data_IF_393337341451
#
_entry.id   IF_393337341451
#
_cell.length_a   1.000
_cell.length_b   1.000
_cell.length_c   1.000
_cell.angle_alpha   90.00
_cell.angle_beta   90.00
_cell.angle_gamma   90.00
#
_symmetry.space_group_name_H-M   'P 1'
#
loop_
_entity.id
_entity.type
_entity.pdbx_description
1 polymer ?
#
# COMPACT_ATOMS: atom_id res chain seq x y z
N UNK A 1 2.66 28.26 -29.75
CA UNK A 1 3.69 28.55 -30.74
C UNK A 1 4.53 27.01 -31.14
N UNK A 2 4.49 27.00 -32.15
CA UNK A 2 5.30 25.84 -32.93
C UNK A 2 6.25 25.04 -32.36
N UNK A 3 7.13 25.80 -31.69
CA UNK A 3 7.91 25.53 -31.03
C UNK A 3 7.51 24.23 -29.57
N UNK A 4 6.25 24.69 -29.34
CA UNK A 4 5.55 24.35 -27.86
C UNK A 4 4.80 23.12 -28.90
N UNK A 5 4.00 22.95 -29.60
CA UNK A 5 3.69 22.17 -30.59
C UNK A 5 4.60 20.92 -30.64
N UNK A 6 5.88 20.93 -31.58
CA UNK A 6 6.81 20.27 -31.32
C UNK A 6 7.39 19.41 -30.56
N UNK A 7 7.67 20.42 -29.22
CA UNK A 7 8.27 19.43 -28.26
C UNK A 7 6.69 18.98 -27.43
N UNK A 8 5.96 18.87 -27.50
CA UNK A 8 4.86 18.06 -26.99
C UNK A 8 4.33 17.12 -27.94
N UNK A 9 4.59 16.88 -28.77
CA UNK A 9 4.16 15.88 -30.36
C UNK A 9 5.38 15.14 -30.18
N UNK A 10 6.77 15.23 -29.65
CA UNK A 10 7.41 14.39 -29.24
C UNK A 10 7.99 13.88 -27.88
N UNK A 11 7.18 14.26 -26.96
CA UNK A 11 6.88 13.44 -26.09
C UNK A 11 5.74 12.80 -25.69
N UNK A 12 4.55 12.89 -26.58
CA UNK A 12 3.41 12.16 -26.69
C UNK A 12 4.25 11.00 -27.76
N UNK A 13 5.20 10.94 -28.69
CA UNK A 13 5.19 10.16 -29.69
C UNK A 13 6.24 9.11 -28.70
N UNK A 14 6.74 9.51 -27.51
CA UNK A 14 8.32 9.21 -26.88
C UNK A 14 7.28 8.32 -25.86
N UNK A 15 6.61 9.09 -25.35
CA UNK A 15 5.47 8.21 -24.46
C UNK A 15 4.13 6.90 -24.56
N UNK A 16 4.06 6.78 -26.17
CA UNK A 16 3.50 6.24 -26.69
C UNK A 16 3.98 4.75 -27.22
N UNK A 17 5.52 4.61 -27.56
CA UNK A 17 6.08 3.70 -27.51
C UNK A 17 6.67 3.20 -26.62
N UNK A 18 7.08 3.85 -25.68
CA UNK A 18 7.29 3.52 -24.00
C UNK A 18 6.57 2.51 -23.98
N UNK A 19 4.64 2.75 -23.62
CA UNK A 19 3.66 1.99 -22.80
C UNK A 19 3.85 0.88 -24.21
N UNK A 20 3.82 0.92 -25.26
CA UNK A 20 3.27 -0.27 -26.61
C UNK A 20 4.53 -0.91 -25.80
N UNK A 21 5.92 -0.74 -25.83
CA UNK A 21 6.71 -1.44 -25.45
C UNK A 21 7.00 -2.51 -24.48
N UNK A 22 6.25 -2.14 -23.45
CA UNK A 22 5.87 -2.31 -21.78
C UNK A 22 7.66 -1.69 -21.05
N UNK A 23 7.85 -0.85 -21.19
CA UNK A 23 9.22 0.16 -20.70
C UNK A 23 8.71 1.01 -19.51
N UNK A 24 7.46 1.40 -19.21
CA UNK A 24 6.69 2.27 -18.28
C UNK A 24 6.65 1.59 -17.25
N UNK A 25 6.99 2.22 -16.04
CA UNK A 25 6.86 1.74 -15.02
C UNK A 25 5.50 2.35 -14.10
N UNK A 26 4.90 1.76 -13.58
CA UNK A 26 3.59 2.00 -12.74
C UNK A 26 3.66 1.68 -11.03
N UNK A 27 3.91 3.02 -10.63
CA UNK A 27 3.39 3.25 -9.40
C UNK A 27 2.03 3.31 -8.56
N UNK A 28 2.10 2.50 -7.47
CA UNK A 28 0.61 2.79 -6.89
C UNK A 28 0.51 3.01 -5.69
N UNK A 29 -0.14 4.21 -4.77
CA UNK A 29 -0.28 4.50 -3.55
C UNK A 29 -1.63 4.02 -2.82
N UNK A 30 -1.14 3.96 -1.90
CA UNK A 30 -2.77 3.18 -1.09
C UNK A 30 -2.13 4.69 0.10
N UNK A 31 -2.99 5.93 0.02
CA UNK A 31 -3.28 6.86 0.96
C UNK A 31 -5.04 7.06 1.28
N UNK A 32 -4.86 7.51 2.75
CA UNK A 32 -5.64 6.87 3.38
C UNK A 32 -7.23 7.78 2.78
N UNK A 33 -7.08 8.09 1.96
CA UNK A 33 -8.66 9.15 1.23
C UNK A 33 -8.57 8.66 -0.02
N UNK A 34 -7.52 8.06 -0.20
CA UNK A 34 -7.50 7.82 -2.03
C UNK A 34 -6.58 6.76 -2.73
N UNK A 35 -7.02 6.07 -3.33
CA UNK A 35 -5.62 4.85 -4.12
C UNK A 35 -5.13 5.83 -5.36
N UNK A 36 -4.06 5.91 -5.61
CA UNK A 36 -3.31 6.96 -6.54
C UNK A 36 -2.68 5.91 -7.62
N UNK A 37 -2.61 5.74 -8.68
CA UNK A 37 -1.77 4.88 -9.67
C UNK A 37 -1.13 6.17 -10.95
N UNK A 38 -0.13 6.16 -11.35
CA UNK A 38 0.65 7.06 -12.06
C UNK A 38 2.17 6.36 -12.66
N UNK A 39 1.97 6.32 -14.25
CA UNK A 39 2.78 5.58 -14.99
C UNK A 39 3.90 6.63 -15.68
N UNK A 40 5.28 5.91 -14.97
CA UNK A 40 6.26 7.01 -15.67
C UNK A 40 6.91 6.57 -16.51
N UNK A 41 7.48 7.81 -16.97
CA UNK A 41 8.59 7.03 -17.96
C UNK A 41 9.81 7.37 -17.96
N UNK A 42 11.31 6.38 -18.67
CA UNK A 42 12.67 6.81 -18.29
C UNK A 42 13.27 7.80 -17.63
N UNK A 43 12.76 9.01 -17.34
CA UNK A 43 12.84 10.31 -16.49
C UNK A 43 12.03 10.08 -15.25
N UNK A 44 11.38 9.36 -14.98
CA UNK A 44 10.45 9.24 -13.54
C UNK A 44 9.23 10.37 -13.76
N UNK A 45 9.16 11.13 -15.13
CA UNK A 45 7.89 12.35 -15.51
C UNK A 45 6.50 11.42 -15.82
N UNK A 46 5.57 11.79 -14.77
CA UNK A 46 4.59 11.37 -15.14
C UNK A 46 3.95 11.25 -16.53
N UNK A 47 3.25 10.22 -17.31
CA UNK A 47 2.78 10.47 -18.32
C UNK A 47 1.61 9.79 -18.24
N UNK A 48 0.76 9.10 -17.18
CA UNK A 48 -0.86 8.92 -16.99
C UNK A 48 -0.91 9.01 -15.93
N UNK A 49 -2.00 8.75 -15.32
CA UNK A 49 -2.69 8.80 -13.79
C UNK A 49 -4.14 8.18 -14.06
N UNK A 50 -3.97 7.68 -12.74
CA UNK A 50 -5.59 7.02 -12.34
C UNK A 50 -6.03 7.18 -10.67
N UNK A 51 -6.94 7.30 -10.33
CA UNK A 51 -7.52 7.34 -9.00
C UNK A 51 -8.73 7.03 -8.71
N UNK A 52 -8.67 6.27 -7.04
CA UNK A 52 -10.03 5.76 -6.78
C UNK A 52 -10.09 6.28 -5.01
N UNK A 53 -11.23 7.12 -5.05
CA UNK A 53 -11.34 7.56 -3.66
C UNK A 53 -12.04 6.65 -2.93
N UNK A 54 -11.39 6.53 -1.61
CA UNK A 54 -12.08 5.69 -0.41
C UNK A 54 -11.73 6.17 0.82
N UNK A 55 -12.79 5.77 1.99
CA UNK A 55 -12.87 6.05 3.28
C UNK A 55 -12.73 5.02 4.02
N UNK A 56 -11.85 5.53 5.28
CA UNK A 56 -11.55 4.18 6.24
C UNK A 56 -13.12 4.22 7.61
N UNK A 57 -13.77 3.04 7.37
CA UNK A 57 -14.61 3.18 8.29
C UNK A 57 -14.40 2.31 9.72
N UNK A 58 -15.17 3.41 10.46
CA UNK A 58 -15.42 2.63 11.85
C UNK A 58 -16.56 1.43 12.12
N UNK A 59 -16.23 0.11 12.16
CA UNK A 59 -16.85 -0.74 11.81
C UNK A 59 -16.60 -1.22 13.59
N UNK A 60 -18.07 -1.99 14.66
CA UNK A 60 -17.60 -2.15 16.07
C UNK A 60 -16.13 -1.68 16.55
N UNK A 61 -16.27 -0.38 16.53
CA UNK A 61 -15.13 0.22 17.33
C UNK A 61 -13.43 0.70 16.69
N UNK A 62 -13.41 -0.35 15.47
CA UNK A 62 -12.27 -0.10 14.91
C UNK A 62 -11.93 0.43 13.33
N UNK A 63 -11.13 1.17 13.15
CA UNK A 63 -11.08 1.92 11.80
C UNK A 63 -10.13 0.99 11.06
N UNK A 64 -11.58 0.47 9.86
CA UNK A 64 -10.78 -0.33 9.06
C UNK A 64 -11.27 0.16 7.87
N UNK A 65 -10.52 -0.77 6.74
CA UNK A 65 -11.18 -1.19 5.15
C UNK A 65 -10.83 -2.59 5.39
N UNK A 66 -12.19 -2.84 4.37
CA UNK A 66 -12.38 -4.43 4.18
C UNK A 66 -11.55 -5.18 2.92
N UNK A 67 -11.26 -6.24 2.74
CA UNK A 67 -10.38 -6.42 1.80
C UNK A 67 -10.79 -6.45 0.59
N UNK A 68 -12.29 -6.55 0.31
CA UNK A 68 -13.15 -6.46 -1.10
C UNK A 68 -13.08 -4.94 -1.01
N UNK A 69 -12.86 -3.85 -0.58
CA UNK A 69 -12.74 -2.44 -0.90
C UNK A 69 -11.14 -2.14 -0.79
N UNK A 70 -10.73 -2.55 -0.34
CA UNK A 70 -8.74 -2.61 -0.97
C UNK A 70 -9.03 -3.41 -2.49
N UNK A 71 -9.11 -4.33 -2.82
CA UNK A 71 -9.27 -4.91 -4.25
C UNK A 71 -10.19 -4.09 -5.34
N UNK A 72 -11.55 -3.61 -5.02
CA UNK A 72 -11.98 -3.12 -5.92
C UNK A 72 -11.79 -1.86 -6.27
N UNK A 73 -11.18 -1.07 -4.86
CA UNK A 73 -10.34 0.65 -5.33
C UNK A 73 -8.92 0.27 -6.11
N UNK A 74 -8.34 -0.57 -5.91
CA UNK A 74 -7.22 -1.18 -7.08
C UNK A 74 -7.79 -1.73 -8.38
N UNK A 75 -8.68 -1.84 -8.45
CA UNK A 75 -9.13 -2.11 -9.77
C UNK A 75 -9.76 -1.10 -10.79
N UNK A 76 -10.32 -0.42 -9.49
CA UNK A 76 -10.77 1.14 -10.52
C UNK A 76 -10.05 1.76 -10.75
N UNK A 77 -9.03 2.03 -9.52
CA UNK A 77 -7.85 3.19 -10.23
C UNK A 77 -6.94 2.67 -11.03
N UNK A 78 -6.82 1.27 -11.34
CA UNK A 78 -6.00 0.83 -12.38
C UNK A 78 -7.00 1.06 -13.77
N UNK A 79 -8.32 0.77 -14.09
CA UNK A 79 -9.26 1.15 -14.61
C UNK A 79 -8.93 2.49 -15.19
N UNK A 80 -8.93 3.42 -14.34
CA UNK A 80 -8.70 4.80 -14.51
C UNK A 80 -7.82 5.40 -14.64
N UNK A 81 -6.70 4.51 -14.63
CA UNK A 81 -5.20 4.81 -15.48
C UNK A 81 -5.40 4.58 -16.72
N UNK A 82 -5.72 3.42 -16.96
CA UNK A 82 -5.95 3.01 -18.49
C UNK A 82 -6.89 3.54 -19.31
N UNK A 83 -7.52 3.56 -18.95
CA UNK A 83 -8.51 5.30 -19.49
C UNK A 83 -7.65 6.09 -19.38
N UNK A 84 -6.94 7.40 -19.04
CA UNK A 84 -6.34 8.04 -18.94
C UNK A 84 -5.01 7.94 -20.44
N UNK A 85 -4.52 6.82 -20.32
CA UNK A 85 -3.40 6.16 -21.12
C UNK A 85 -4.41 6.09 -22.62
N UNK A 86 -5.49 5.28 -22.70
CA UNK A 86 -6.29 5.60 -23.70
C UNK A 86 -6.60 7.01 -24.54
N UNK A 87 -6.86 7.70 -23.57
CA UNK A 87 -7.81 8.70 -24.22
C UNK A 87 -6.35 9.93 -24.28
N UNK A 88 -5.05 9.70 -23.81
CA UNK A 88 -3.71 10.70 -24.44
C UNK A 88 -3.11 10.17 -25.31
N UNK A 89 -3.19 8.61 -25.58
CA UNK A 89 -2.35 8.40 -26.40
C UNK A 89 -2.77 6.95 -27.03
N UNK A 90 -4.02 6.67 -27.18
CA UNK A 90 -5.01 6.01 -28.39
C UNK A 90 -4.27 4.17 -28.16
N UNK A 91 -3.65 3.82 -27.23
CA UNK A 91 -3.06 2.87 -26.75
C UNK A 91 -3.49 2.02 -25.64
N UNK A 92 -3.45 0.87 -25.98
CA UNK A 92 -3.90 -0.04 -24.87
C UNK A 92 -2.40 -0.22 -24.05
N UNK A 93 -2.86 -0.58 -22.60
CA UNK A 93 -1.34 -0.85 -21.47
C UNK A 93 -1.75 -2.65 -21.26
N UNK A 94 -0.48 -2.75 -21.74
CA UNK A 94 -0.40 -4.53 -21.58
C UNK A 94 0.90 -5.11 -21.08
N UNK A 95 1.70 -4.48 -20.56
CA UNK A 95 3.28 -4.60 -19.74
C UNK A 95 3.57 -3.38 -19.11
N UNK A 96 4.35 -3.84 -18.28
CA UNK A 96 5.19 -2.63 -17.09
C UNK A 96 6.63 -3.10 -17.32
N UNK A 97 7.66 -2.10 -17.51
CA UNK A 97 8.87 -2.81 -17.20
C UNK A 97 8.90 -3.30 -15.28
N UNK A 98 8.47 -2.54 -14.71
CA UNK A 98 8.19 -2.71 -12.97
C UNK A 98 6.94 -2.08 -12.56
N UNK A 99 6.73 -2.36 -11.40
CA UNK A 99 5.30 -2.47 -10.60
C UNK A 99 5.88 -1.48 -9.05
N UNK A 100 5.50 -0.69 -8.80
CA UNK A 100 6.05 -0.33 -7.79
C UNK A 100 4.84 0.38 -6.49
N UNK A 101 4.33 -0.54 -5.46
CA UNK A 101 4.07 -0.18 -4.33
C UNK A 101 4.10 1.10 -2.73
N UNK A 102 3.35 1.75 -2.48
CA UNK A 102 3.42 2.44 -1.19
C UNK A 102 2.13 2.19 -0.77
N UNK A 103 1.90 1.93 0.63
CA UNK A 103 0.88 1.67 1.42
C UNK A 103 1.12 2.80 2.24
N UNK A 104 -0.15 3.55 3.46
CA UNK A 104 -0.34 3.72 4.40
C UNK A 104 0.78 3.25 5.44
N UNK A 105 1.55 3.37 6.11
CA UNK A 105 2.49 3.17 7.17
C UNK A 105 1.49 2.57 7.88
N UNK A 106 2.23 1.36 9.04
CA UNK A 106 1.63 1.06 10.19
C UNK A 106 0.64 0.40 9.92
N UNK A 107 -0.19 -0.01 11.12
CA UNK A 107 -2.02 -0.80 10.85
C UNK A 107 -1.37 -2.68 11.11
N UNK A 108 -2.32 -3.16 11.30
CA UNK A 108 -2.21 -5.12 11.48
C UNK A 108 -3.27 -5.29 11.36
N UNK A 109 -2.54 -6.03 10.03
CA UNK A 109 -3.06 -7.07 9.17
C UNK A 109 -2.66 -8.88 9.86
N UNK A 110 -3.36 -9.88 10.48
CA UNK A 110 -2.83 -10.71 10.90
C UNK A 110 -3.65 -11.92 10.25
N UNK A 111 -3.03 -12.92 9.97
CA UNK A 111 -3.36 -14.08 8.77
C UNK A 111 -2.82 -15.14 9.63
N UNK A 112 -3.82 -16.26 9.42
CA UNK A 112 -3.43 -17.77 9.89
C UNK A 112 -2.68 -18.47 8.52
N UNK A 113 -2.59 -19.58 8.72
CA UNK A 113 -1.64 -20.72 8.45
C UNK A 113 -2.07 -20.78 6.83
N UNK A 114 -3.92 -20.89 6.80
CA UNK A 114 -4.63 -20.89 5.31
C UNK A 114 -4.64 -19.71 4.51
N UNK A 115 -3.75 -18.25 5.00
CA UNK A 115 -4.03 -17.58 4.40
C UNK A 115 -5.37 -16.30 4.95
N UNK A 116 -6.13 -16.63 5.59
CA UNK A 116 -7.27 -16.10 5.94
C UNK A 116 -7.26 -14.88 6.96
N UNK A 117 -8.10 -14.01 7.04
CA UNK A 117 -7.36 -12.56 7.84
C UNK A 117 -8.10 -13.30 8.93
N UNK A 118 -7.57 -12.97 10.49
CA UNK A 118 -8.39 -13.31 11.21
C UNK A 118 -9.32 -12.17 12.30
N UNK A 119 -8.44 -11.03 11.76
CA UNK A 119 -9.05 -9.94 12.89
C UNK A 119 -9.38 -8.53 11.25
N UNK A 120 -10.80 -7.91 11.62
CA UNK A 120 -10.88 -6.79 11.06
C UNK A 120 -9.43 -6.19 10.67
N UNK A 121 -8.84 -5.56 9.88
CA UNK A 121 -7.33 -4.67 8.97
C UNK A 121 -7.70 -3.68 9.98
N UNK A 122 -6.94 -3.70 11.54
CA UNK A 122 -6.40 -1.95 12.53
C UNK A 122 -5.71 -0.63 11.34
N UNK A 123 -6.16 -0.16 10.85
CA UNK A 123 -5.44 0.82 10.44
C UNK A 123 -4.64 1.91 11.18
N UNK A 124 -3.82 2.47 10.91
CA UNK A 124 -3.07 3.68 11.92
C UNK A 124 -3.97 4.71 12.64
N UNK A 125 -5.24 4.36 12.49
CA UNK A 125 -6.09 5.48 12.85
C UNK A 125 -6.78 4.92 14.73
N UNK A 126 -6.55 3.66 14.36
CA UNK A 126 -6.86 3.20 15.62
C UNK A 126 -5.93 3.78 17.10
N UNK A 127 -6.85 3.87 18.12
CA UNK A 127 -5.87 4.59 19.27
C UNK A 127 -6.14 3.34 20.13
N UNK A 128 -6.41 2.26 19.99
CA UNK A 128 -6.85 0.92 20.99
C UNK A 128 -5.84 0.09 21.51
N UNK A 129 -4.75 1.14 21.30
CA UNK A 129 -3.21 -0.26 21.83
C UNK A 129 -2.67 0.83 23.34
N UNK A 130 -3.30 1.42 23.91
CA UNK A 130 -2.57 2.34 24.76
C UNK A 130 -1.48 2.11 25.61
N UNK A 131 -1.98 0.49 26.61
CA UNK A 131 -1.19 -0.02 27.11
C UNK A 131 -0.31 -0.64 26.51
N UNK A 132 -0.51 -1.13 25.23
CA UNK A 132 1.26 -1.87 24.91
C UNK A 132 1.92 -0.95 24.18
N UNK A 133 1.41 0.08 23.85
CA UNK A 133 2.36 1.68 23.41
C UNK A 133 3.46 1.81 24.80
N UNK A 134 3.19 1.63 25.74
CA UNK A 134 3.24 2.68 27.12
C UNK A 134 4.33 1.18 27.43
N UNK A 135 4.29 -0.15 27.77
CA UNK A 135 4.68 -0.71 28.24
C UNK A 135 5.81 -1.19 27.31
N UNK A 136 5.82 -1.32 25.77
CA UNK A 136 6.90 -1.72 24.67
C UNK A 136 7.90 -0.38 24.75
N UNK A 137 7.29 0.75 25.08
CA UNK A 137 7.84 1.79 25.10
C UNK A 137 9.45 2.30 26.42
N UNK A 138 8.59 1.68 27.45
CA UNK A 138 9.75 0.87 28.41
C UNK A 138 10.29 0.14 28.60
N UNK A 139 9.97 -0.78 28.26
CA UNK A 139 10.90 -2.14 27.76
C UNK A 139 12.00 -2.02 26.53
N UNK A 140 12.02 -1.07 25.71
CA UNK A 140 12.67 -0.79 24.55
C UNK A 140 13.25 0.07 24.91
N UNK A 141 13.26 1.11 25.64
CA UNK A 141 13.73 2.71 26.04
C UNK A 141 13.49 4.01 24.90
N UNK A 142 12.83 3.05 24.11
CA UNK A 142 11.92 4.24 23.20
C UNK A 142 10.68 4.05 22.17
N UNK A 143 10.39 4.93 22.48
CA UNK A 143 8.69 5.43 22.30
C UNK A 143 8.49 4.78 20.61
N UNK A 144 7.38 3.87 21.20
CA UNK A 144 6.44 2.82 20.50
C UNK A 144 5.09 3.49 20.36
N UNK A 145 4.73 4.07 19.39
CA UNK A 145 3.59 4.52 18.89
C UNK A 145 2.19 3.99 19.07
N UNK A 146 0.95 4.11 19.50
CA UNK A 146 -0.44 3.42 19.55
C UNK A 146 -0.63 2.75 18.32
N UNK A 147 0.36 3.52 16.48
CA UNK A 147 -0.10 2.88 15.34
C UNK A 147 0.55 1.93 14.45
N UNK A 148 1.49 1.67 15.42
CA UNK A 148 2.34 0.73 15.15
C UNK A 148 1.76 -0.57 15.33
N UNK A 149 2.23 -1.49 14.38
CA UNK A 149 2.07 -3.14 14.34
C UNK A 149 2.00 -4.40 15.29
N UNK A 150 3.46 -3.50 15.65
CA UNK A 150 4.24 -4.62 17.13
C UNK A 150 2.63 -4.00 18.43
N UNK A 151 2.48 -2.71 18.59
CA UNK A 151 1.85 -2.22 19.12
C UNK A 151 0.40 -2.89 19.40
N UNK A 152 0.01 -3.27 18.19
CA UNK A 152 -1.54 -4.00 17.99
C UNK A 152 -1.27 -5.48 18.18
N UNK A 153 -0.23 -5.87 18.13
CA UNK A 153 0.05 -7.58 18.34
C UNK A 153 0.23 -7.52 19.52
N UNK A 154 0.60 -6.56 20.29
CA UNK A 154 1.10 -7.01 21.51
C UNK A 154 -0.30 -6.83 22.43
N UNK A 155 -1.02 -5.37 22.26
CA UNK A 155 -2.24 -5.53 22.58
C UNK A 155 -3.38 -6.99 22.48
N UNK A 156 -3.24 -7.25 21.55
CA UNK A 156 -4.32 -8.72 21.07
C UNK A 156 -3.54 -9.63 22.38
N UNK A 157 -2.73 -9.84 22.28
CA UNK A 157 -1.64 -10.57 23.81
C UNK A 157 -2.77 -10.09 25.25
N UNK A 158 -2.33 -8.76 25.45
CA UNK A 158 -2.83 -8.51 26.66
C UNK A 158 -4.24 -8.49 26.97
N UNK A 159 -5.41 -8.55 25.75
CA UNK A 159 -6.24 -8.49 25.72
C UNK A 159 -6.90 -9.76 25.86
N UNK A 160 -5.67 -11.18 25.57
CA UNK A 160 -6.45 -12.49 25.36
C UNK A 160 -7.17 -12.61 24.43
N UNK A 161 -6.90 -12.43 22.81
CA UNK A 161 -7.54 -12.12 21.93
C UNK A 161 -7.38 -13.72 21.42
N UNK A 162 -8.65 -14.24 21.23
CA UNK A 162 -8.69 -15.72 20.53
C UNK A 162 -7.49 -16.05 19.24
N UNK A 163 -7.68 -14.95 18.52
CA UNK A 163 -6.77 -15.01 17.29
C UNK A 163 -5.40 -14.79 16.99
N UNK A 164 -4.69 -14.66 18.12
CA UNK A 164 -3.40 -14.29 18.71
C UNK A 164 -2.70 -15.49 18.32
N UNK A 165 -3.60 -17.00 19.20
CA UNK A 165 -2.99 -18.28 19.14
C UNK A 165 -2.57 -18.77 17.45
N UNK A 166 -3.65 -18.17 16.44
CA UNK A 166 -3.88 -18.85 14.83
C UNK A 166 -2.88 -17.63 14.39
N UNK A 167 -1.91 -16.92 14.54
CA UNK A 167 -1.47 -15.68 13.72
C UNK A 167 0.11 -16.39 13.62
N UNK A 168 0.09 -16.55 12.21
CA UNK A 168 1.46 -16.95 12.01
C UNK A 168 1.87 -15.86 10.83
N UNK A 169 1.12 -15.08 10.43
CA UNK A 169 2.01 -13.67 9.69
C UNK A 169 1.04 -12.87 10.17
N UNK A 170 1.80 -12.13 10.25
CA UNK A 170 1.01 -10.62 10.17
C UNK A 170 1.73 -9.56 9.10
N UNK A 171 1.00 -8.13 8.71
CA UNK A 171 1.66 -7.44 7.97
C UNK A 171 1.02 -5.92 7.67
N UNK A 172 1.51 -4.78 7.18
CA UNK A 172 1.00 -4.06 6.93
C UNK A 172 0.31 -3.72 5.41
N UNK A 173 -0.27 -2.67 5.18
CA UNK A 173 -1.30 -3.12 3.74
C UNK A 173 -0.47 -3.07 2.82
N UNK A 174 1.19 -2.20 2.57
CA UNK A 174 1.85 -2.63 1.08
C UNK A 174 2.37 -3.76 1.44
N UNK A 175 2.75 -4.27 2.57
CA UNK A 175 3.12 -5.75 2.65
C UNK A 175 2.12 -6.76 2.05
N UNK A 176 0.70 -6.54 2.89
CA UNK A 176 -0.48 -7.33 1.76
C UNK A 176 -0.76 -7.41 0.63
N UNK A 177 -0.38 -6.05 0.20
CA UNK A 177 -0.56 -6.14 -1.63
C UNK A 177 0.35 -6.78 -2.34
N UNK A 178 1.68 -6.58 -2.00
CA UNK A 178 3.00 -7.63 -2.66
C UNK A 178 2.94 -8.64 -2.24
N UNK A 179 2.62 -8.94 -1.35
CA UNK A 179 2.14 -10.56 -1.17
C UNK A 179 1.56 -11.38 -2.41
N UNK A 180 0.11 -10.75 -2.23
CA UNK A 180 -0.93 -11.23 -3.18
C UNK A 180 -0.68 -11.12 -4.63
N UNK A 181 0.35 -10.21 -4.85
CA UNK A 181 0.83 -9.60 -6.51
C UNK A 181 1.70 -10.51 -6.87
N UNK A 182 2.86 -11.02 -5.89
CA UNK A 182 3.87 -11.61 -6.21
C UNK A 182 3.96 -13.21 -5.50
N UNK A 183 3.00 -13.51 -4.38
CA UNK A 183 2.94 -14.81 -3.65
C UNK A 183 4.14 -14.54 -2.91
N UNK A 184 5.16 -13.46 -2.55
CA UNK A 184 6.21 -13.87 -1.51
C UNK A 184 5.48 -12.81 -0.23
N UNK A 185 5.65 -13.25 0.68
CA UNK A 185 5.40 -12.49 2.10
C UNK A 185 6.39 -12.27 2.77
N UNK A 186 6.97 -10.84 2.22
CA UNK A 186 7.77 -10.15 2.48
C UNK A 186 7.55 -8.64 3.01
N UNK A 187 8.21 -7.79 4.17
CA UNK A 187 8.31 -6.62 4.62
C UNK A 187 9.17 -5.79 3.35
N UNK A 188 8.86 -4.54 3.20
CA UNK A 188 10.19 -3.68 3.38
C UNK A 188 11.08 -2.87 4.17
N UNK A 189 12.01 -2.80 3.53
CA UNK A 189 13.08 -2.23 4.74
C UNK A 189 12.54 -1.00 5.77
N UNK A 190 11.88 -0.32 5.37
CA UNK A 190 11.63 1.00 6.16
C UNK A 190 9.98 0.85 6.58
N UNK A 191 8.77 -0.41 6.10
CA UNK A 191 8.05 -1.16 6.66
C UNK A 191 8.76 -1.24 8.11
N UNK A 192 9.48 -2.55 7.86
CA UNK A 192 10.15 -3.40 9.33
C UNK A 192 10.89 -2.49 10.58
N UNK A 193 11.33 -1.72 9.96
CA UNK A 193 12.26 -0.78 10.83
C UNK A 193 11.46 0.29 11.76
N UNK A 194 10.21 0.64 11.13
CA UNK A 194 8.79 1.29 11.72
C UNK A 194 8.01 0.49 12.23
N UNK A 195 7.92 -1.01 12.39
CA UNK A 195 6.95 -1.59 12.78
C UNK A 195 7.60 -2.44 13.88
N UNK A 196 8.93 -2.73 13.43
CA UNK A 196 9.47 -4.34 15.03
C UNK A 196 10.74 -4.07 15.14
N UNK A 197 11.51 -2.79 14.58
CA UNK A 197 12.75 -2.71 15.62
C UNK A 197 12.97 -1.02 15.76
N UNK A 198 12.81 -0.42 16.27
CA UNK A 198 13.52 0.96 16.61
C UNK A 198 15.31 0.29 16.47
N UNK A 199 15.53 -0.23 16.40
CA UNK A 199 17.09 -0.69 16.68
C UNK A 199 17.58 -1.05 14.72
N UNK A 200 18.64 -0.28 14.60
CA UNK A 200 19.75 -0.61 13.60
C UNK A 200 19.74 -2.00 12.96
N UNK A 201 19.45 -2.10 11.66
CA UNK A 201 19.82 -3.38 10.58
C UNK A 201 21.31 -2.76 10.50
N UNK A 202 22.71 -3.10 11.64
CA UNK A 202 23.66 -3.77 10.69
C UNK A 202 23.59 -4.23 9.48
#
# INVERSE_FOLDING_TARGET
TVAKLKWRVNIMGNAKELIESGKAVLGIEFGSTRIKAVLVDEKNQPIASGGHDWENRLVDGIWTYSLDAIWAGVQDCYKSLVEDVRKQYGVPVNNFAAIGFSGMMHGYMAFDKEDHLLVPFRTWRNTITGQASEELSELFGFHIPQRWSIAHLYQAVLNEEEHVSEVTFFTTLAGYIHWKLTGRKVLGVGEAAGELLGGGVE
#
